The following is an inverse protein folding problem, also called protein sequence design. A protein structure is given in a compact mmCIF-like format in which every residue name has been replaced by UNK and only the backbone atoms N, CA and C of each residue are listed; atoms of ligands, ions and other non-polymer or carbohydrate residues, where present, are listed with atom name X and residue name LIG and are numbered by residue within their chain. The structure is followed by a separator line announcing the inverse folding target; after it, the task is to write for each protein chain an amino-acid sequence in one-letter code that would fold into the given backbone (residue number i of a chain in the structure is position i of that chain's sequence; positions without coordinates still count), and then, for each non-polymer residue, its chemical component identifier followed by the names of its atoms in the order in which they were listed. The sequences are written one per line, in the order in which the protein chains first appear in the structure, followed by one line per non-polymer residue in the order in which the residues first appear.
data_IF_538325965903
#
_entry.id   IF_538325965903
#
_cell.length_a   1.000
_cell.length_b   1.000
_cell.length_c   1.000
_cell.angle_alpha   90.00
_cell.angle_beta   90.00
_cell.angle_gamma   90.00
#
_symmetry.space_group_name_H-M   'P 1'
#
loop_
_entity.id
_entity.type
_entity.pdbx_description
1 polymer ?
#
# COMPACT_ATOMS: atom_id res chain seq x y z
N UNK A 1 -13.88 -7.78 24.16
CA UNK A 1 -13.47 -7.54 22.94
C UNK A 1 -14.69 -7.75 22.37
N UNK A 2 -15.55 -6.66 22.27
CA UNK A 2 -17.11 -7.06 21.19
C UNK A 2 -16.54 -7.57 19.33
N UNK A 3 -17.33 -8.76 19.38
CA UNK A 3 -17.80 -9.10 18.00
C UNK A 3 -17.53 -7.78 17.35
N UNK A 4 -16.90 -7.31 16.14
CA UNK A 4 -17.18 -6.31 15.25
C UNK A 4 -18.57 -7.08 14.62
N UNK A 5 -19.58 -6.23 15.37
CA UNK A 5 -20.91 -6.91 14.65
C UNK A 5 -20.82 -6.59 13.41
N UNK A 6 -20.68 -7.87 12.42
CA UNK A 6 -20.95 -7.53 10.82
C UNK A 6 -21.95 -8.19 9.95
N UNK A 7 -22.68 -7.85 9.23
CA UNK A 7 -24.06 -8.19 9.07
C UNK A 7 -23.76 -9.42 8.05
N UNK A 8 -22.09 -9.64 7.54
CA UNK A 8 -21.77 -10.64 6.91
C UNK A 8 -20.90 -11.77 7.70
N UNK A 9 -20.50 -13.10 7.54
CA UNK A 9 -19.46 -13.64 8.13
C UNK A 9 -18.44 -13.63 7.21
N UNK A 10 -17.31 -13.08 7.92
CA UNK A 10 -15.87 -13.65 7.44
C UNK A 10 -15.33 -14.50 7.58
N UNK A 11 -14.02 -14.74 6.68
CA UNK A 11 -13.28 -16.33 6.89
C UNK A 11 -11.93 -16.19 7.32
N UNK A 12 -12.02 -16.41 8.60
CA UNK A 12 -10.54 -15.49 8.86
C UNK A 12 -9.53 -17.07 9.69
N UNK A 13 -9.82 -18.14 8.64
CA UNK A 13 -9.50 -19.32 8.60
C UNK A 13 -7.53 -19.17 8.63
N UNK A 14 -7.28 -18.23 7.51
CA UNK A 14 -5.69 -17.96 7.10
C UNK A 14 -5.32 -17.10 7.53
N UNK A 15 -6.14 -16.29 8.38
CA UNK A 15 -5.17 -15.11 9.09
C UNK A 15 -5.84 -13.71 8.76
N UNK A 16 -5.36 -12.81 8.79
CA UNK A 16 -5.63 -11.63 8.03
C UNK A 16 -5.77 -11.55 6.51
N UNK A 17 -7.14 -10.64 6.41
CA UNK A 17 -7.95 -11.27 5.20
C UNK A 17 -6.62 -10.18 3.94
N UNK A 18 -7.43 -10.26 2.92
CA UNK A 18 -6.49 -9.19 1.77
C UNK A 18 -7.61 -8.02 1.77
N UNK A 19 -7.19 -6.73 1.76
CA UNK A 19 -7.87 -5.71 1.61
C UNK A 19 -7.58 -4.88 0.62
N UNK A 20 -8.13 -4.30 -0.49
CA UNK A 20 -8.02 -3.95 -2.00
C UNK A 20 -8.45 -2.50 -1.82
N UNK A 21 -7.70 -1.73 -0.92
CA UNK A 21 -7.70 -0.03 -0.99
C UNK A 21 -7.63 0.47 -2.63
N UNK A 22 -9.14 1.22 -2.99
CA UNK A 22 -9.70 1.30 -4.62
C UNK A 22 -10.08 3.27 -3.91
N UNK A 23 -10.09 4.03 -4.95
CA UNK A 23 -10.34 5.24 -4.71
C UNK A 23 -11.55 5.31 -5.20
N UNK A 24 -12.60 6.20 -4.37
CA UNK A 24 -14.20 5.93 -4.28
C UNK A 24 -14.84 6.95 -5.16
N UNK A 25 -13.55 8.02 -5.74
CA UNK A 25 -14.37 8.82 -7.14
C UNK A 25 -13.86 8.30 -8.33
N UNK A 26 -12.48 7.14 -8.73
CA UNK A 26 -12.36 7.07 -9.62
C UNK A 26 -12.10 6.22 -10.19
N UNK A 27 -12.49 4.90 -8.90
CA UNK A 27 -12.41 3.73 -9.35
C UNK A 27 -11.04 2.97 -9.32
N UNK A 28 -10.08 3.51 -9.33
CA UNK A 28 -8.39 3.42 -9.17
C UNK A 28 -8.14 2.56 -8.07
N UNK A 29 -7.31 1.30 -8.61
CA UNK A 29 -6.88 0.60 -7.57
C UNK A 29 -5.21 0.97 -6.79
N UNK A 30 -5.22 1.59 -5.53
CA UNK A 30 -4.49 2.44 -4.97
C UNK A 30 -3.29 1.22 -4.11
N UNK A 31 -3.75 0.70 -4.08
CA UNK A 31 -3.03 -1.24 -2.94
C UNK A 31 -3.99 -2.00 -2.53
N UNK A 32 -2.95 -2.86 -2.36
CA UNK A 32 -3.26 -4.25 -1.41
C UNK A 32 -2.29 -4.06 -0.33
N UNK A 33 -3.36 -4.44 1.23
CA UNK A 33 -2.63 -4.62 2.15
C UNK A 33 -3.67 -5.68 2.94
N UNK A 34 -3.12 -6.11 3.96
CA UNK A 34 -4.20 -6.97 5.01
C UNK A 34 -4.72 -6.70 5.79
N UNK A 35 -5.81 -6.60 6.29
CA UNK A 35 -7.03 -6.73 7.51
C UNK A 35 -6.61 -7.66 8.46
N UNK A 36 -6.30 -7.07 9.92
CA UNK A 36 -6.81 -8.60 10.92
C UNK A 36 -8.44 -8.21 11.50
N UNK A 37 -8.42 -8.65 12.04
CA UNK A 37 -10.14 -8.49 13.22
C UNK A 37 -10.14 -7.37 13.51
N UNK A 38 -8.58 -7.40 14.34
CA UNK A 38 -8.40 -5.63 15.16
C UNK A 38 -8.45 -4.70 14.01
N UNK A 39 -7.64 -4.63 13.23
CA UNK A 39 -7.67 -3.43 12.02
C UNK A 39 -8.91 -3.21 11.21
N UNK A 40 -9.49 -3.88 11.18
CA UNK A 40 -10.98 -4.14 10.68
C UNK A 40 -12.17 -3.43 11.62
N UNK A 41 -12.06 -3.45 12.96
CA UNK A 41 -12.36 -2.69 13.70
C UNK A 41 -12.28 -1.30 13.97
N UNK A 42 -10.81 -1.17 14.02
CA UNK A 42 -10.41 0.08 13.96
C UNK A 42 -10.82 0.83 13.27
N UNK A 43 -10.68 0.25 11.87
CA UNK A 43 -11.40 1.28 10.38
C UNK A 43 -12.49 1.73 10.74
N UNK A 44 -13.49 0.63 10.93
CA UNK A 44 -14.57 0.99 11.29
C UNK A 44 -14.26 2.04 12.45
N UNK A 45 -14.40 2.02 13.65
CA UNK A 45 -14.55 2.97 14.80
C UNK A 45 -13.86 3.99 14.53
N UNK A 46 -12.50 4.23 13.54
CA UNK A 46 -11.94 5.46 12.90
C UNK A 46 -12.33 6.37 11.89
N UNK A 47 -13.16 5.26 10.64
CA UNK A 47 -12.91 6.03 9.43
C UNK A 47 -12.19 6.03 8.68
N UNK A 48 -10.93 5.39 9.29
CA UNK A 48 -9.88 5.28 8.70
C UNK A 48 -9.02 4.06 8.67
N UNK A 49 -8.29 3.80 7.09
CA UNK A 49 -7.98 2.71 7.11
C UNK A 49 -6.95 2.42 7.68
N UNK A 50 -7.09 1.28 8.46
CA UNK A 50 -5.95 0.33 9.35
C UNK A 50 -5.97 -0.84 8.43
N UNK A 51 -4.84 -1.26 8.96
CA UNK A 51 -4.15 -2.49 8.29
C UNK A 51 -3.16 -2.86 8.90
N UNK A 52 -2.76 -4.49 8.55
CA UNK A 52 -1.85 -5.62 9.88
C UNK A 52 -0.89 -5.90 9.22
N UNK A 53 0.49 -5.61 9.03
CA UNK A 53 1.48 -6.11 8.80
C UNK A 53 1.84 -7.51 8.77
N UNK A 54 1.83 -8.38 7.81
CA UNK A 54 1.85 -9.70 7.98
C UNK A 54 3.75 -10.05 8.60
N UNK A 55 4.45 -8.94 7.78
CA UNK A 55 5.91 -9.29 8.42
C UNK A 55 6.79 -8.89 9.41
N UNK A 56 5.71 -7.49 9.97
CA UNK A 56 6.15 -7.32 11.71
C UNK A 56 5.43 -7.80 12.72
N UNK A 57 3.93 -8.45 12.11
CA UNK A 57 2.42 -9.22 12.99
C UNK A 57 2.16 -7.47 13.69
N UNK A 58 2.11 -6.55 13.38
CA UNK A 58 1.76 -5.53 13.94
C UNK A 58 0.60 -4.16 12.80
N UNK A 59 -0.30 -4.07 14.11
CA UNK A 59 -1.80 -3.17 13.37
C UNK A 59 -0.99 -1.61 12.77
N UNK A 60 -1.04 -1.07 12.07
CA UNK A 60 -0.68 0.51 11.69
C UNK A 60 -1.61 1.11 11.27
N UNK A 61 -2.43 2.38 11.14
CA UNK A 61 -2.90 3.35 10.43
C UNK A 61 -2.21 3.72 9.43
N UNK A 62 -2.78 3.75 7.76
CA UNK A 62 -2.24 4.51 7.12
C UNK A 62 -2.35 5.84 6.88
N UNK A 63 -1.06 6.56 6.62
CA UNK A 63 -0.27 8.07 6.59
C UNK A 63 -0.46 8.15 7.64
N UNK A 64 -0.27 7.27 9.00
CA UNK A 64 0.30 7.96 10.14
C UNK A 64 1.39 8.88 10.75
N UNK A 65 2.51 8.56 9.71
CA UNK A 65 3.61 9.20 9.75
C UNK A 65 3.63 10.22 8.48
N UNK A 66 2.97 10.27 7.28
CA UNK A 66 3.05 11.00 6.04
C UNK A 66 1.73 11.59 6.21
N UNK A 67 0.65 11.72 6.72
CA UNK A 67 -0.34 12.77 6.59
C UNK A 67 -1.04 12.01 5.53
N UNK A 68 -0.26 11.24 4.79
CA UNK A 68 -1.13 10.36 3.58
C UNK A 68 -2.33 9.40 3.89
N UNK A 69 -3.23 10.04 4.74
CA UNK A 69 -4.30 9.14 5.21
C UNK A 69 -5.50 8.35 4.40
N UNK A 70 -6.08 7.71 4.26
CA UNK A 70 -7.11 7.00 3.84
C UNK A 70 -8.61 7.02 4.62
N UNK A 71 -9.45 7.91 4.08
CA UNK A 71 -10.83 7.79 4.67
C UNK A 71 -11.73 6.99 3.76
N UNK A 72 -12.48 5.83 4.73
CA UNK A 72 -12.95 4.99 4.54
C UNK A 72 -14.44 5.45 4.34
N UNK A 73 -15.11 5.16 2.86
CA UNK A 73 -16.10 5.61 2.32
C UNK A 73 -17.26 4.72 2.45
N UNK A 74 -16.75 3.17 2.19
CA UNK A 74 -17.42 2.02 2.27
C UNK A 74 -16.65 0.84 2.41
N UNK A 75 -16.91 -0.32 3.10
CA UNK A 75 -15.94 -1.69 3.29
C UNK A 75 -16.89 -2.93 2.32
N UNK A 76 -16.60 -3.24 1.74
CA UNK A 76 -17.05 -4.38 0.80
C UNK A 76 -16.42 -5.16 1.01
N UNK A 77 -17.60 -6.71 1.22
CA UNK A 77 -16.80 -8.14 1.54
C UNK A 77 -17.24 -8.96 0.03
N UNK A 78 -16.35 -9.83 -0.64
CA UNK A 78 -16.33 -10.80 -1.65
C UNK A 78 -17.54 -11.80 -1.39
N UNK A 79 -17.97 -12.78 -2.08
CA UNK A 79 -18.94 -13.54 -1.72
C UNK A 79 -18.66 -14.66 -1.17
N UNK A 80 -17.22 -15.09 -0.85
CA UNK A 80 -16.60 -16.05 -0.32
C UNK A 80 -16.48 -15.60 1.22
N UNK A 81 -16.44 -14.49 1.85
CA UNK A 81 -15.89 -13.33 2.94
C UNK A 81 -14.43 -13.31 3.10
N UNK A 82 -13.61 -14.10 2.44
CA UNK A 82 -11.92 -14.26 2.33
C UNK A 82 -11.49 -12.57 1.74
N UNK A 83 -11.68 -11.99 1.05
CA UNK A 83 -11.15 -10.93 0.61
C UNK A 83 -12.36 -9.40 1.32
N UNK A 84 -11.63 -8.32 1.52
CA UNK A 84 -12.23 -7.10 1.95
C UNK A 84 -12.01 -6.34 0.46
N UNK A 85 -13.39 -5.28 0.16
CA UNK A 85 -12.83 -4.11 -0.72
C UNK A 85 -13.36 -2.71 0.14
N UNK A 86 -11.86 -1.78 0.31
CA UNK A 86 -11.87 -0.50 1.27
C UNK A 86 -12.38 0.38 0.09
N UNK A 87 -13.42 0.95 -0.36
CA UNK A 87 -13.17 2.10 -1.04
C UNK A 87 -12.91 3.87 -0.20
N UNK A 88 -11.83 4.59 -0.76
CA UNK A 88 -11.58 5.36 -0.14
C UNK A 88 -11.32 7.07 -0.61
N UNK A 89 -11.50 8.14 0.17
CA UNK A 89 -10.54 9.24 -0.66
C UNK A 89 -9.61 9.06 0.35
N UNK A 90 -8.19 9.30 -0.68
CA UNK A 90 -7.11 8.84 -0.50
C UNK A 90 -6.55 10.62 -0.50
N UNK A 91 -5.74 10.57 0.65
CA UNK A 91 -4.63 12.54 0.56
C UNK A 91 -3.60 12.13 0.04
N UNK A 92 -2.81 12.86 -0.57
CA UNK A 92 -1.62 12.71 -1.19
C UNK A 92 -1.41 11.36 -1.93
N UNK A 93 -0.61 10.70 -1.83
CA UNK A 93 -0.29 9.50 -2.85
C UNK A 93 -0.57 7.93 -1.55
N UNK A 94 -0.88 7.13 -1.97
CA UNK A 94 -1.12 5.91 -1.45
C UNK A 94 0.27 5.01 -1.39
N UNK A 95 1.48 5.19 -2.33
CA UNK A 95 2.83 4.64 -2.36
C UNK A 95 3.42 5.24 -1.79
N UNK A 96 4.50 4.59 -0.88
CA UNK A 96 5.50 5.60 -0.33
C UNK A 96 6.66 6.12 -1.12
N UNK A 97 6.74 5.85 -2.29
CA UNK A 97 7.53 6.23 -3.80
C UNK A 97 7.38 7.90 -4.43
N UNK A 98 5.91 8.09 -3.51
CA UNK A 98 5.55 9.63 -4.41
C UNK A 98 4.85 9.10 -5.26
N UNK A 99 3.76 8.06 -5.56
CA UNK A 99 2.83 7.58 -6.66
C UNK A 99 1.42 8.18 -6.07
N UNK A 100 0.52 7.74 -6.64
CA UNK A 100 -1.12 7.45 -6.63
C UNK A 100 -1.27 6.06 -6.16
N UNK A 101 -0.51 5.36 -7.18
CA UNK A 101 -0.92 3.78 -6.98
C UNK A 101 0.36 3.05 -6.29
N UNK A 102 -0.09 1.83 -5.59
CA UNK A 102 1.46 0.73 -5.46
C UNK A 102 1.98 0.40 -7.15
N UNK A 103 0.43 0.43 -8.00
CA UNK A 103 0.82 -0.25 -9.16
C UNK A 103 0.84 0.92 -10.21
N UNK A 104 1.69 1.41 -10.01
CA UNK A 104 2.72 2.29 -10.68
C UNK A 104 3.78 1.86 -12.02
N UNK A 105 4.06 0.29 -12.05
CA UNK A 105 4.20 0.01 -12.93
C UNK A 105 4.15 -0.92 -13.62
N UNK A 106 4.51 -1.55 -14.94
CA UNK A 106 4.30 -2.76 -15.36
C UNK A 106 5.09 -3.66 -15.15
N UNK A 107 4.87 -5.21 -16.07
CA UNK A 107 5.70 -6.36 -15.67
C UNK A 107 6.84 -6.43 -16.30
N UNK A 108 6.66 -5.41 -17.67
CA UNK A 108 7.68 -5.25 -18.18
C UNK A 108 8.69 -3.99 -18.05
N UNK A 109 8.33 -3.44 -16.73
CA UNK A 109 9.29 -2.53 -16.04
C UNK A 109 8.93 -0.80 -16.30
N UNK A 110 7.72 -0.32 -17.18
CA UNK A 110 7.85 0.82 -17.80
C UNK A 110 6.41 1.37 -16.46
N UNK A 111 6.80 3.02 -16.17
CA UNK A 111 6.36 3.19 -14.92
C UNK A 111 4.88 4.09 -15.25
N UNK A 112 3.79 3.63 -15.40
CA UNK A 112 2.37 4.07 -15.88
C UNK A 112 1.52 4.50 -14.80
N UNK A 113 2.15 4.98 -13.46
CA UNK A 113 1.35 5.56 -12.72
C UNK A 113 2.09 7.14 -12.82
N UNK A 114 1.27 8.29 -12.13
CA UNK A 114 1.44 9.40 -11.57
C UNK A 114 1.86 9.33 -10.40
N UNK A 115 3.16 10.18 -10.57
CA UNK A 115 3.39 10.84 -9.12
C UNK A 115 3.34 12.30 -8.71
N UNK A 116 2.67 12.07 -7.12
CA UNK A 116 1.90 13.24 -6.96
C UNK A 116 2.80 13.81 -5.70
N UNK A 117 3.64 13.13 -5.25
CA UNK A 117 4.45 13.63 -4.62
C UNK A 117 6.26 13.17 -4.57
N UNK A 118 6.50 13.98 -3.34
CA UNK A 118 8.27 13.95 -3.59
C UNK A 118 8.52 13.13 -2.16
N UNK A 119 9.04 11.96 -2.11
CA UNK A 119 9.16 11.00 -1.00
C UNK A 119 10.23 11.57 -0.26
N UNK A 120 11.52 12.37 -0.46
CA UNK A 120 12.36 13.10 0.48
C UNK A 120 11.97 14.02 1.30
N UNK A 121 10.93 14.57 0.61
CA UNK A 121 10.74 15.65 1.29
C UNK A 121 9.47 15.21 2.17
N UNK A 122 8.83 14.26 2.32
CA UNK A 122 7.97 13.81 3.20
C UNK A 122 8.20 12.34 4.36
N UNK A 123 9.51 11.61 3.93
CA UNK A 123 9.92 10.86 4.93
C UNK A 123 11.54 11.03 5.19
N UNK A 124 11.53 11.73 4.51
CA UNK A 124 13.82 12.02 4.66
C UNK A 124 14.34 11.46 3.44
N UNK A 125 14.98 11.84 3.30
CA UNK A 125 16.42 10.97 2.23
C UNK A 125 16.16 9.27 2.39
N UNK A 126 15.74 8.76 1.50
CA UNK A 126 15.85 7.48 1.32
C UNK A 126 17.36 6.79 0.78
N UNK A 127 17.60 5.76 1.33
CA UNK A 127 18.95 5.18 0.87
C UNK A 127 18.86 4.81 -0.38
N UNK A 128 18.42 5.30 -1.18
CA UNK A 128 19.14 4.66 -2.38
C UNK A 128 18.11 3.19 -2.71
N UNK A 129 16.97 3.41 -3.01
CA UNK A 129 16.11 2.54 -4.21
C UNK A 129 16.62 1.69 -5.50
N UNK A 130 18.16 2.38 -5.84
CA UNK A 130 18.29 2.01 -7.48
C UNK A 130 19.85 1.65 -7.44
N UNK A 131 20.37 0.27 -7.17
CA UNK A 131 21.18 -0.36 -7.42
C UNK A 131 20.96 -0.71 -8.95
N UNK A 132 21.50 0.14 -9.71
CA UNK A 132 21.95 -0.70 -10.51
C UNK A 132 23.86 -0.03 -11.12
N UNK A 133 24.52 -0.29 -10.30
CA UNK A 133 25.59 -0.23 -10.69
C UNK A 133 26.03 -0.54 -12.19
N UNK A 134 26.26 0.03 -13.46
CA UNK A 134 27.01 -0.28 -14.43
C UNK A 134 28.19 0.51 -14.36
N UNK A 135 29.39 -0.47 -13.85
CA UNK A 135 30.23 0.29 -13.58
C UNK A 135 31.22 0.58 -14.96
N UNK A 136 31.59 1.95 -15.69
CA UNK A 136 32.43 1.68 -16.71
C UNK A 136 34.21 1.53 -16.15
N UNK A 137 34.14 0.24 -16.91
CA UNK A 137 36.09 -0.19 -16.33
C UNK A 137 35.97 0.45 -17.87
N UNK A 138 36.76 1.74 -18.03
CA UNK A 138 37.65 1.88 -18.97
C UNK A 138 38.48 1.14 -19.43
N UNK A 139 39.33 0.79 -20.53
CA UNK A 139 40.11 0.46 -20.76
C UNK A 139 41.57 -0.04 -20.26
N UNK A 140 41.75 -1.11 -20.37
CA UNK A 140 43.64 -1.15 -19.96
C UNK A 140 44.24 -1.46 -21.89
N UNK A 141 44.63 -0.44 -22.28
CA UNK A 141 45.87 -0.71 -23.60
C UNK A 141 46.67 -1.51 -23.29
N UNK A 142 46.71 -2.49 -23.86
CA UNK A 142 48.00 -3.61 -23.94
C UNK A 142 48.70 -3.04 -25.12
N UNK A 143 49.89 -2.32 -24.48
CA UNK A 143 50.82 -1.74 -25.40
C UNK A 143 51.50 -2.85 -25.81
N UNK A 144 51.96 -3.50 -26.58
CA UNK A 144 53.13 -4.13 -27.27
C UNK A 144 54.02 -3.29 -27.39
N UNK A 145 55.26 -4.67 -26.78
CA UNK A 145 56.94 -4.00 -27.17
C UNK A 145 57.64 -4.78 -25.97
#
# INVERSE_FOLDING_TARGET
MTEADTAVALDWSDGPLPAVAQDAETGAVLMLAYASREALAQTRETGLAHYHSRSRGELWQKGEESGHVQRVAEVRVDCDGDALLYLVEQEGGACHTGHESCFYRTLDGSTVGERVFDPDAVYGETPDGGRSGRGTRSGRDRGSR
#
